data_IF_975873902701
#
_entry.id   IF_975873902701
#
_cell.length_a   1.000
_cell.length_b   1.000
_cell.length_c   1.000
_cell.angle_alpha   90.00
_cell.angle_beta   90.00
_cell.angle_gamma   90.00
#
_symmetry.space_group_name_H-M   'P 1'
#
loop_
_entity.id
_entity.type
_entity.pdbx_description
1 polymer ?
#
# COMPACT_ATOMS: atom_id res chain seq x y z
N UNK A 1 -16.06 -6.07 -8.37
CA UNK A 1 -15.19 -6.21 -7.87
C UNK A 1 -14.35 -7.00 -8.31
N UNK A 2 -13.14 -6.55 -8.51
CA UNK A 2 -11.93 -7.56 -9.00
C UNK A 2 -11.45 -8.13 -8.04
N UNK A 3 -10.56 -9.58 -8.06
CA UNK A 3 -9.67 -9.96 -7.58
C UNK A 3 -8.86 -9.34 -6.41
N UNK A 4 -8.05 -8.50 -7.31
CA UNK A 4 -6.95 -7.72 -6.04
C UNK A 4 -7.63 -7.03 -5.26
N UNK A 5 -8.88 -6.61 -5.46
CA UNK A 5 -9.30 -5.37 -5.09
C UNK A 5 -9.98 -6.02 -3.58
N UNK A 6 -10.56 -7.29 -3.40
CA UNK A 6 -10.93 -8.50 -2.65
C UNK A 6 -9.70 -8.51 -1.91
N UNK A 7 -8.67 -9.09 -2.15
CA UNK A 7 -7.81 -8.97 -1.30
C UNK A 7 -6.94 -7.87 -0.40
N UNK A 8 -6.87 -6.97 -1.30
CA UNK A 8 -6.44 -5.81 -0.58
C UNK A 8 -7.25 -5.57 0.54
N UNK A 9 -8.69 -5.25 0.49
CA UNK A 9 -9.91 -5.30 1.27
C UNK A 9 -9.70 -6.15 2.48
N UNK A 10 -9.02 -7.58 2.28
CA UNK A 10 -8.96 -8.43 3.59
C UNK A 10 -8.08 -7.96 3.97
N UNK A 11 -6.86 -7.17 2.92
CA UNK A 11 -5.82 -6.83 3.92
C UNK A 11 -5.74 -5.37 4.61
N UNK A 12 -6.72 -4.92 5.18
CA UNK A 12 -7.36 -3.68 5.64
C UNK A 12 -7.38 -2.57 4.48
N UNK A 13 -6.78 -2.21 3.35
CA UNK A 13 -7.18 -1.37 2.47
C UNK A 13 -8.40 -0.72 2.63
N UNK A 14 -8.48 0.81 2.11
CA UNK A 14 -9.99 1.20 1.85
C UNK A 14 -9.79 1.52 0.43
N UNK A 15 -10.69 1.09 -0.18
CA UNK A 15 -10.81 1.19 -1.63
C UNK A 15 -11.73 2.29 -2.43
N UNK A 16 -10.80 3.48 -2.94
CA UNK A 16 -11.33 4.83 -3.73
C UNK A 16 -12.14 4.42 -4.68
N UNK A 17 -10.80 4.33 -5.44
CA UNK A 17 -11.10 3.95 -6.87
C UNK A 17 -10.68 1.81 -7.07
N UNK A 18 -11.41 1.50 -7.96
CA UNK A 18 -10.72 0.54 -8.34
C UNK A 18 -10.13 0.38 -9.17
N UNK A 19 -8.88 -0.79 -8.97
CA UNK A 19 -8.01 -0.79 -9.84
C UNK A 19 -6.63 0.39 -9.31
N UNK A 20 -6.98 1.73 -8.91
CA UNK A 20 -6.48 2.81 -8.94
C UNK A 20 -5.82 3.48 -8.02
N UNK A 21 -6.50 3.46 -6.89
CA UNK A 21 -6.49 3.84 -5.70
C UNK A 21 -7.12 3.06 -4.26
N UNK A 22 -5.85 2.58 -3.22
CA UNK A 22 -6.09 2.10 -2.38
C UNK A 22 -5.51 2.97 -0.80
N UNK A 23 -6.23 2.83 -0.10
CA UNK A 23 -5.27 3.47 1.29
C UNK A 23 -5.53 2.55 2.07
N UNK A 24 -4.30 2.20 3.46
CA UNK A 24 -4.12 2.00 4.83
C UNK A 24 -3.54 2.84 5.67
N UNK A 25 -4.64 3.69 6.53
CA UNK A 25 -4.01 4.38 7.51
C UNK A 25 -3.41 3.37 8.79
N UNK A 26 -2.10 3.85 9.27
CA UNK A 26 -1.15 3.11 9.75
C UNK A 26 -0.77 3.99 11.21
N UNK A 27 -0.70 4.92 11.31
CA UNK A 27 -0.95 6.14 12.34
C UNK A 27 -1.81 7.08 12.04
N UNK A 28 -1.49 8.30 12.80
CA UNK A 28 -2.57 9.74 12.77
C UNK A 28 -2.16 10.07 11.72
N UNK A 29 -0.35 10.20 11.14
CA UNK A 29 -0.37 11.09 10.17
C UNK A 29 0.26 10.24 8.77
N UNK A 30 0.34 8.99 8.79
CA UNK A 30 1.26 7.73 8.18
C UNK A 30 -0.12 6.84 7.22
N UNK A 31 0.05 6.91 5.58
CA UNK A 31 -0.58 5.82 5.33
C UNK A 31 0.09 5.08 4.27
N UNK A 32 0.10 3.85 4.06
CA UNK A 32 0.09 3.02 2.71
C UNK A 32 -0.99 3.63 1.70
N UNK A 33 -0.19 3.65 0.98
CA UNK A 33 -0.85 3.72 -0.84
C UNK A 33 -0.42 3.04 -1.84
N UNK A 34 -1.81 2.55 -2.29
CA UNK A 34 -1.39 1.76 -3.66
C UNK A 34 -2.23 2.62 -4.87
N UNK A 35 -1.50 3.08 -5.63
CA UNK A 35 -1.76 3.55 -7.05
C UNK A 35 -1.12 2.58 -8.07
N UNK A 36 -2.55 2.28 -8.92
CA UNK A 36 -2.81 1.87 -10.15
C UNK A 36 -2.66 2.72 -11.27
N UNK A 37 -1.97 2.35 -12.26
CA UNK A 37 -2.02 3.27 -13.73
C UNK A 37 -2.03 2.19 -14.49
N UNK A 38 -2.50 2.40 -16.10
CA UNK A 38 -2.65 1.79 -17.17
C UNK A 38 -2.00 2.21 -18.17
N UNK A 39 -0.90 2.29 -18.82
CA UNK A 39 -0.37 3.09 -19.78
C UNK A 39 -1.49 2.72 -21.23
N UNK A 40 -1.34 3.64 -22.20
CA UNK A 40 -2.13 3.22 -23.62
C UNK A 40 -1.70 2.32 -24.15
N UNK A 41 -2.50 0.73 -24.76
CA UNK A 41 -2.19 -0.17 -25.32
C UNK A 41 -2.01 -1.09 -24.27
N UNK A 42 -1.51 -1.01 -23.22
CA UNK A 42 -1.24 -2.26 -21.73
C UNK A 42 -2.18 -2.67 -21.40
N UNK A 43 -2.30 -4.24 -21.85
CA UNK A 43 -3.68 -5.02 -20.99
C UNK A 43 -3.91 -5.24 -19.97
N UNK A 44 -2.84 -5.01 -18.74
CA UNK A 44 -2.78 -4.79 -17.43
C UNK A 44 -2.52 -3.63 -16.87
N UNK A 45 -3.25 -3.29 -15.54
CA UNK A 45 -2.76 -1.89 -14.42
C UNK A 45 -1.41 -2.60 -14.19
N UNK A 46 -0.57 -1.95 -13.32
CA UNK A 46 0.46 -2.04 -12.80
C UNK A 46 0.00 -0.56 -11.47
N UNK A 47 1.73 -1.08 -10.66
CA UNK A 47 1.02 -0.12 -9.14
C UNK A 47 2.10 0.39 -8.71
N UNK A 48 2.39 1.22 -8.36
CA UNK A 48 3.08 1.82 -7.40
C UNK A 48 3.11 1.77 -5.89
N UNK A 49 3.40 1.50 -5.11
CA UNK A 49 3.11 0.89 -3.49
C UNK A 49 3.82 1.92 -2.61
N UNK A 50 3.63 2.84 -1.87
CA UNK A 50 4.38 3.44 -1.07
C UNK A 50 3.80 3.40 0.33
N UNK A 51 4.35 4.40 1.15
CA UNK A 51 4.37 4.93 2.27
C UNK A 51 3.98 6.32 2.53
N UNK A 52 3.42 6.95 3.11
CA UNK A 52 3.11 8.67 3.14
C UNK A 52 3.00 8.70 4.43
N UNK A 53 4.29 9.61 5.04
CA UNK A 53 3.94 10.32 6.48
C UNK A 53 3.56 12.13 5.95
N UNK A 54 2.79 12.80 6.83
CA UNK A 54 2.21 13.80 6.54
C UNK A 54 2.87 14.55 7.80
N UNK A 55 3.47 15.98 7.47
CA UNK A 55 4.03 16.92 8.82
C UNK A 55 3.36 18.21 8.99
N UNK A 56 3.26 18.25 9.86
CA UNK A 56 2.09 19.87 9.78
C UNK A 56 3.59 20.88 9.82
N UNK A 57 4.76 20.91 10.24
CA UNK A 57 5.81 21.71 10.31
C UNK A 57 6.50 21.30 9.06
N UNK A 58 7.02 20.38 8.41
CA UNK A 58 7.75 19.78 7.46
C UNK A 58 7.68 19.32 6.38
N UNK A 59 7.92 19.44 4.97
CA UNK A 59 7.64 18.33 4.06
C UNK A 59 7.52 17.10 4.30
N UNK A 60 6.35 16.45 3.28
CA UNK A 60 5.59 15.15 3.47
C UNK A 60 6.80 14.69 3.19
N UNK A 61 7.00 13.57 3.75
CA UNK A 61 7.65 11.73 3.25
C UNK A 61 6.82 11.23 2.91
N UNK A 62 7.86 10.22 1.85
CA UNK A 62 7.47 9.46 0.78
C UNK A 62 8.42 8.49 0.91
N UNK A 63 7.99 6.92 1.12
CA UNK A 63 8.71 5.60 1.13
C UNK A 63 8.19 5.03 0.18
N UNK A 64 9.00 4.71 -0.81
CA UNK A 64 8.33 3.69 -2.20
C UNK A 64 9.16 2.04 -1.54
N UNK A 65 7.77 1.01 -1.64
CA UNK A 65 8.44 -0.05 -1.36
C UNK A 65 8.07 -0.44 -2.95
N UNK A 66 7.64 -0.14 -3.59
CA UNK A 66 7.60 -0.56 -5.37
C UNK A 66 7.11 -0.17 -6.32
N UNK A 67 7.69 0.05 -7.86
CA UNK A 67 6.94 0.66 -8.98
C UNK A 67 6.66 -0.45 -9.89
N UNK A 68 5.63 0.08 -10.67
CA UNK A 68 5.34 -0.81 -11.55
C UNK A 68 5.28 -2.25 -11.43
N UNK A 69 4.41 -2.42 -10.37
CA UNK A 69 4.33 -3.75 -9.70
C UNK A 69 2.82 -4.57 -10.41
N UNK A 70 3.05 -5.88 -10.83
CA UNK A 70 2.05 -6.64 -11.39
C UNK A 70 1.15 -6.71 -10.08
N UNK A 71 -0.12 -7.10 -10.49
CA UNK A 71 -1.16 -7.67 -9.37
C UNK A 71 -0.67 -8.70 -8.07
N UNK A 72 -0.07 -9.61 -8.79
CA UNK A 72 0.73 -10.74 -7.86
C UNK A 72 1.69 -9.87 -6.67
N UNK A 73 2.73 -9.14 -7.61
CA UNK A 73 3.80 -8.49 -6.51
C UNK A 73 3.92 -7.53 -5.75
N UNK A 74 2.64 -6.61 -6.39
CA UNK A 74 2.13 -5.90 -5.39
C UNK A 74 1.45 -6.87 -4.09
N UNK A 75 0.72 -7.57 -3.94
CA UNK A 75 0.25 -8.56 -3.01
C UNK A 75 1.07 -9.46 -1.98
N UNK A 76 2.22 -9.61 -2.75
CA UNK A 76 3.60 -9.80 -2.19
C UNK A 76 4.16 -8.84 -1.39
N UNK A 77 4.34 -8.00 -1.66
CA UNK A 77 5.07 -6.90 -1.42
C UNK A 77 4.16 -5.80 0.12
N UNK A 78 2.79 -5.75 -0.57
CA UNK A 78 1.80 -5.34 1.06
C UNK A 78 1.58 -6.87 2.14
N UNK A 79 1.73 -8.09 1.97
CA UNK A 79 1.74 -8.70 2.78
C UNK A 79 3.08 -9.23 3.47
N UNK A 80 4.08 -8.89 2.85
CA UNK A 80 5.59 -8.35 3.24
C UNK A 80 5.54 -7.62 4.75
N UNK A 81 5.53 -6.32 4.09
CA UNK A 81 5.09 -5.04 5.08
C UNK A 81 4.48 -5.26 6.31
N UNK A 82 3.35 -6.14 5.92
CA UNK A 82 2.21 -6.28 7.44
C UNK A 82 2.69 -6.84 8.20
N UNK A 83 3.56 -8.32 7.59
CA UNK A 83 3.91 -9.26 8.54
C UNK A 83 5.26 -8.80 9.30
N UNK A 84 6.12 -7.76 8.33
CA UNK A 84 7.10 -7.16 9.13
C UNK A 84 6.94 -6.06 9.76
N UNK A 85 5.54 -5.06 9.98
CA UNK A 85 5.22 -4.26 10.99
C UNK A 85 4.60 -5.09 12.06
N UNK A 86 3.66 -6.07 11.82
CA UNK A 86 3.35 -6.58 13.35
C UNK A 86 4.23 -7.64 14.03
N UNK A 87 5.69 -7.94 12.80
CA UNK A 87 6.89 -8.34 14.36
C UNK A 87 7.22 -7.29 14.68
N UNK A 88 7.66 -6.25 14.00
CA UNK A 88 8.00 -5.05 14.93
C UNK A 88 7.36 -4.43 15.88
N UNK A 89 6.37 -4.43 16.12
CA UNK A 89 4.91 -3.83 16.89
C UNK A 89 5.19 -4.81 18.24
N UNK A 90 4.79 -5.92 17.97
CA UNK A 90 5.12 -7.08 18.81
C UNK A 90 6.17 -6.98 19.95
N UNK A 91 7.52 -7.24 18.90
CA UNK A 91 9.05 -6.65 19.57
C UNK A 91 9.13 -5.99 20.41
N UNK A 92 8.26 -4.27 20.66
CA UNK A 92 8.36 -3.38 20.93
C UNK A 92 7.14 -3.36 22.33
N UNK A 93 6.19 -4.42 22.27
CA UNK A 93 5.20 -4.65 23.56
C UNK A 93 5.91 -5.56 24.93
N UNK A 94 7.26 -6.17 24.29
CA UNK A 94 7.93 -7.02 25.34
C UNK A 94 8.80 -6.30 25.92
N UNK A 95 9.03 -4.40 25.85
CA UNK A 95 9.84 -3.95 26.70
C UNK A 95 9.08 -2.82 27.14
#
# INVERSE_FOLDING_TARGET
>A
MNRLTKELKLLGFFCFKENELYMLDTGKYTSLIIEGYKKPNDIYYQYTFYKQTFHKYHSNSVTTYGKHLTPAKLLERVRIYLSNRTNYLNGRSKT
#
